data_IF_846122099170
#
_entry.id   IF_846122099170
#
_cell.length_a   1.000
_cell.length_b   1.000
_cell.length_c   1.000
_cell.angle_alpha   90.00
_cell.angle_beta   90.00
_cell.angle_gamma   90.00
#
_symmetry.space_group_name_H-M   'P 1'
#
loop_
_entity.id
_entity.type
_entity.pdbx_description
1 polymer ?
#
# COMPACT_ATOMS: atom_id res chain seq x y z
N UNK A 1 -55.43 64.24 22.25
CA UNK A 1 -54.85 63.83 21.02
C UNK A 1 -53.49 63.18 21.74
N UNK A 2 -53.45 61.51 21.74
CA UNK A 2 -52.82 60.72 22.68
C UNK A 2 -51.48 60.42 21.75
N UNK A 3 -50.08 60.60 21.66
CA UNK A 3 -49.29 60.26 21.00
C UNK A 3 -48.59 58.40 21.62
N UNK A 4 -48.72 57.07 20.85
CA UNK A 4 -48.76 55.97 21.22
C UNK A 4 -46.96 56.01 21.03
N UNK A 5 -46.30 55.95 22.25
CA UNK A 5 -44.65 55.79 21.53
C UNK A 5 -44.55 54.18 21.09
N UNK A 6 -43.88 53.28 20.23
CA UNK A 6 -43.56 52.34 19.66
C UNK A 6 -42.16 51.99 20.51
N UNK A 7 -42.06 50.91 21.30
CA UNK A 7 -40.78 50.66 21.46
C UNK A 7 -40.33 49.64 20.93
N UNK A 8 -39.05 49.86 20.09
CA UNK A 8 -38.74 48.46 19.25
C UNK A 8 -37.91 47.83 20.19
N UNK A 9 -37.89 46.78 20.66
CA UNK A 9 -37.35 45.81 21.10
C UNK A 9 -36.80 45.19 19.93
N UNK A 10 -34.88 45.05 20.13
CA UNK A 10 -34.24 44.79 19.31
C UNK A 10 -34.11 42.89 19.20
N UNK A 11 -34.60 42.20 18.34
CA UNK A 11 -34.31 40.63 18.71
C UNK A 11 -32.66 40.67 18.38
N UNK A 12 -32.46 40.30 19.22
CA UNK A 12 -30.74 39.32 19.92
C UNK A 12 -30.71 38.12 18.98
N UNK A 13 -30.67 37.13 17.77
CA UNK A 13 -30.78 36.41 17.29
C UNK A 13 -29.38 35.58 17.94
N UNK A 14 -29.38 35.08 18.66
CA UNK A 14 -28.46 34.08 19.01
C UNK A 14 -27.89 33.14 17.97
N UNK A 15 -27.51 33.43 16.95
CA UNK A 15 -26.49 31.69 16.18
C UNK A 15 -25.84 31.61 17.44
N UNK A 16 -26.27 30.26 17.63
CA UNK A 16 -26.17 29.23 17.57
C UNK A 16 -24.54 28.47 16.78
N UNK A 17 -23.75 28.67 16.93
CA UNK A 17 -22.37 28.71 15.87
C UNK A 17 -22.20 26.73 16.72
N UNK A 18 -23.07 25.83 16.69
CA UNK A 18 -22.87 24.54 16.94
C UNK A 18 -21.37 24.36 15.83
N UNK A 19 -19.81 24.63 16.60
CA UNK A 19 -19.09 23.73 15.72
C UNK A 19 -19.41 22.16 15.89
N UNK A 20 -20.26 22.03 14.57
CA UNK A 20 -19.40 20.44 14.64
C UNK A 20 -18.11 20.25 13.96
N UNK A 21 -17.59 19.62 15.52
CA UNK A 21 -16.27 18.70 15.24
C UNK A 21 -16.57 17.71 14.88
N UNK A 22 -16.29 17.86 12.96
CA UNK A 22 -16.37 16.75 12.75
C UNK A 22 -15.23 15.86 13.04
N UNK A 23 -15.16 15.01 14.14
CA UNK A 23 -14.10 13.95 14.49
C UNK A 23 -14.55 12.85 13.67
N UNK A 24 -12.87 12.46 12.93
CA UNK A 24 -13.29 12.11 12.02
C UNK A 24 -13.42 10.38 12.56
N UNK A 25 -15.16 10.49 12.40
CA UNK A 25 -15.62 8.91 12.86
C UNK A 25 -14.55 7.85 12.11
N UNK A 26 -14.08 6.92 12.69
CA UNK A 26 -13.38 6.00 11.82
C UNK A 26 -14.62 5.04 11.18
N UNK A 27 -14.31 4.58 10.02
CA UNK A 27 -15.41 4.05 8.89
C UNK A 27 -15.56 2.76 9.54
N UNK A 28 -14.66 1.91 10.50
CA UNK A 28 -15.33 1.17 11.50
C UNK A 28 -15.36 1.47 12.38
N UNK A 29 -16.92 0.40 12.74
CA UNK A 29 -17.45 0.22 13.96
C UNK A 29 -16.83 -0.45 15.11
N UNK A 30 -16.30 0.10 16.08
CA UNK A 30 -15.26 -0.59 17.31
C UNK A 30 -16.07 -1.77 18.02
N UNK A 31 -15.44 -3.05 18.12
CA UNK A 31 -16.28 -3.98 18.63
C UNK A 31 -15.41 -4.99 19.75
N UNK A 32 -16.01 -5.14 20.55
CA UNK A 32 -14.70 -5.41 21.94
C UNK A 32 -14.34 -6.71 21.17
N UNK A 33 -12.56 -7.52 21.13
CA UNK A 33 -12.35 -8.83 20.54
C UNK A 33 -13.17 -9.98 20.76
N UNK A 34 -13.52 -10.35 22.09
CA UNK A 34 -13.94 -11.43 22.52
C UNK A 34 -15.19 -11.59 21.41
N UNK A 35 -15.85 -10.50 21.50
CA UNK A 35 -16.89 -10.54 20.49
C UNK A 35 -17.15 -10.81 19.23
N UNK A 36 -15.66 -11.00 19.13
CA UNK A 36 -15.22 -11.24 17.29
C UNK A 36 -14.31 -12.60 16.98
N UNK A 37 -14.48 -13.21 18.53
CA UNK A 37 -13.59 -14.69 18.63
C UNK A 37 -12.08 -14.35 18.86
N UNK A 38 -11.32 -13.29 19.47
CA UNK A 38 -10.43 -12.74 19.73
C UNK A 38 -10.26 -12.62 21.33
N UNK A 39 -9.16 -12.81 21.74
CA UNK A 39 -8.83 -12.77 23.18
C UNK A 39 -7.54 -11.61 22.91
N UNK A 40 -8.24 -10.81 24.31
CA UNK A 40 -8.24 -9.54 24.90
C UNK A 40 -6.70 -9.65 25.43
N UNK A 41 -6.68 -10.83 26.16
CA UNK A 41 -4.90 -11.41 26.97
C UNK A 41 -3.80 -11.84 25.77
N UNK A 42 -4.37 -12.10 24.74
CA UNK A 42 -3.56 -12.56 23.68
C UNK A 42 -3.35 -11.17 22.80
N UNK A 43 -3.88 -9.66 22.67
CA UNK A 43 -3.42 -8.81 21.89
C UNK A 43 -2.85 -8.09 22.60
N UNK A 44 -3.43 -7.98 24.08
CA UNK A 44 -2.01 -7.61 25.07
C UNK A 44 -0.57 -7.84 24.60
N UNK A 45 -0.50 -9.39 24.75
CA UNK A 45 0.80 -9.75 24.93
C UNK A 45 1.38 -9.50 23.30
N UNK A 46 0.28 -8.79 22.06
CA UNK A 46 0.42 -8.37 21.14
C UNK A 46 1.50 -7.19 21.26
N UNK A 47 0.08 -6.74 22.10
CA UNK A 47 1.03 -4.97 22.38
C UNK A 47 2.06 -4.61 22.38
N UNK A 48 2.23 -5.43 24.03
CA UNK A 48 3.62 -5.63 24.77
C UNK A 48 4.94 -5.68 23.64
N UNK A 49 4.71 -7.27 22.67
CA UNK A 49 5.70 -7.62 22.00
C UNK A 49 5.91 -6.85 20.74
N UNK A 50 5.24 -5.67 20.15
CA UNK A 50 5.04 -4.54 19.24
C UNK A 50 6.05 -3.60 20.22
N UNK A 51 5.74 -3.02 21.13
CA UNK A 51 6.24 -1.73 21.85
C UNK A 51 7.54 -2.07 22.10
N UNK A 52 8.24 -3.48 22.55
CA UNK A 52 9.60 -3.72 22.54
C UNK A 52 10.63 -3.25 21.21
N UNK A 53 10.32 -3.45 20.38
CA UNK A 53 10.87 -2.87 19.23
C UNK A 53 10.75 -1.54 19.18
N UNK A 54 9.73 -0.72 19.77
CA UNK A 54 10.18 1.04 19.79
C UNK A 54 11.05 1.25 21.06
N UNK A 55 11.34 0.32 22.09
CA UNK A 55 11.55 0.45 23.51
C UNK A 55 12.98 0.10 23.05
N UNK A 56 13.48 -1.00 22.14
CA UNK A 56 14.92 -1.34 21.86
C UNK A 56 14.93 -0.46 21.07
N UNK A 57 14.54 0.72 20.67
CA UNK A 57 15.03 1.80 19.27
C UNK A 57 15.16 1.51 18.32
N UNK A 58 14.31 0.06 17.49
CA UNK A 58 14.47 -0.77 16.22
C UNK A 58 13.92 0.39 15.20
N UNK A 59 12.79 1.50 15.86
CA UNK A 59 12.43 2.12 15.08
C UNK A 59 11.39 3.44 15.96
N UNK A 60 11.09 4.45 15.91
CA UNK A 60 10.78 5.41 16.00
C UNK A 60 9.33 5.17 16.68
N UNK A 61 8.23 4.69 15.89
CA UNK A 61 7.39 4.39 16.44
C UNK A 61 6.15 3.22 15.54
N UNK A 62 4.94 2.70 16.16
CA UNK A 62 4.32 1.58 15.06
C UNK A 62 2.63 2.04 15.39
N UNK A 63 2.07 1.90 14.85
CA UNK A 63 0.75 2.15 14.55
C UNK A 63 0.54 0.08 13.91
N UNK A 64 -0.79 -0.11 14.93
CA UNK A 64 -1.10 -1.67 14.44
C UNK A 64 -2.92 -1.64 14.45
N UNK A 65 -3.01 -2.30 13.75
CA UNK A 65 -4.99 -2.25 13.28
C UNK A 65 -5.17 -3.77 13.26
N UNK A 66 -6.31 -4.26 13.65
CA UNK A 66 -6.97 -5.14 13.59
C UNK A 66 -8.32 -5.29 13.04
N UNK A 67 -9.21 -5.72 11.96
CA UNK A 67 -10.52 -5.47 11.76
C UNK A 67 -10.75 -7.53 11.27
N UNK A 68 -11.95 -7.13 12.27
CA UNK A 68 -12.46 -8.67 11.93
C UNK A 68 -13.91 -8.55 11.81
N UNK A 69 -14.51 -9.12 10.87
CA UNK A 69 -16.05 -9.00 10.17
C UNK A 69 -16.42 -8.44 10.24
N UNK A 70 -15.59 -7.12 9.43
CA UNK A 70 -15.50 -5.82 9.09
C UNK A 70 -15.82 -4.94 9.85
N UNK A 71 -15.14 -5.41 11.86
CA UNK A 71 -15.60 -4.40 12.83
C UNK A 71 -14.13 -4.15 13.32
N UNK A 72 -13.59 -3.12 13.94
CA UNK A 72 -11.96 -2.50 14.10
C UNK A 72 -12.17 -2.91 15.59
N UNK A 73 -11.36 -4.08 15.71
CA UNK A 73 -11.19 -4.50 17.32
C UNK A 73 -9.88 -4.26 17.57
N UNK A 74 -9.17 -3.96 16.93
CA UNK A 74 -7.51 -3.76 17.90
C UNK A 74 -7.06 -2.10 16.73
N UNK A 75 -6.65 -1.23 17.70
CA UNK A 75 -6.20 -0.20 17.47
C UNK A 75 -5.08 0.37 18.29
N UNK A 76 -3.63 0.43 18.04
CA UNK A 76 -2.88 0.64 18.67
C UNK A 76 -1.45 1.67 17.92
N UNK A 77 -1.51 2.72 18.52
CA UNK A 77 -0.25 4.21 18.27
C UNK A 77 0.77 3.79 19.66
N UNK A 78 1.82 3.80 19.53
CA UNK A 78 2.89 3.67 20.43
C UNK A 78 4.17 4.36 19.73
N UNK A 79 5.24 5.11 20.46
CA UNK A 79 6.21 5.64 19.85
C UNK A 79 5.89 7.47 19.38
N UNK A 80 7.12 7.58 18.96
CA UNK A 80 6.95 8.86 18.16
C UNK A 80 6.75 9.33 16.68
N UNK A 81 6.15 9.78 16.28
CA UNK A 81 6.09 10.29 14.93
C UNK A 81 6.99 11.12 13.83
N UNK A 82 7.34 11.65 15.30
CA UNK A 82 8.91 12.95 14.93
C UNK A 82 9.66 12.84 16.73
N UNK A 83 11.00 12.23 16.84
CA UNK A 83 12.02 11.83 17.73
C UNK A 83 12.39 13.22 18.24
N UNK A 84 12.86 13.83 17.30
CA UNK A 84 13.01 15.61 17.97
C UNK A 84 12.46 16.73 18.44
N UNK A 85 10.94 16.71 18.48
CA UNK A 85 10.09 17.35 18.86
C UNK A 85 9.16 16.28 20.43
N UNK A 86 9.80 15.37 19.84
CA UNK A 86 8.53 14.30 20.96
C UNK A 86 7.04 14.16 20.64
N UNK A 87 7.00 14.44 19.31
CA UNK A 87 5.66 14.43 18.75
C UNK A 87 5.52 12.74 18.81
N UNK A 88 4.19 12.70 19.81
CA UNK A 88 3.53 11.02 19.75
C UNK A 88 3.11 10.40 18.15
N UNK A 89 2.73 9.40 17.89
CA UNK A 89 2.25 9.14 16.76
C UNK A 89 0.29 8.98 16.89
N UNK A 90 -0.02 10.07 15.99
CA UNK A 90 -1.82 10.13 16.03
C UNK A 90 -2.06 8.89 15.23
N UNK A 91 -3.79 8.79 14.98
CA UNK A 91 -4.45 8.25 14.96
C UNK A 91 -4.36 8.49 12.71
N UNK A 92 -4.30 9.58 12.81
CA UNK A 92 -4.54 10.20 11.41
C UNK A 92 -3.11 10.90 10.77
N UNK A 93 -2.43 9.89 11.69
CA UNK A 93 -0.54 10.20 10.98
C UNK A 93 -0.72 9.47 9.26
N UNK A 94 0.35 10.28 8.39
CA UNK A 94 0.63 9.82 7.18
C UNK A 94 1.94 8.81 6.93
N UNK A 95 1.53 7.74 6.33
CA UNK A 95 2.88 7.36 6.07
C UNK A 95 3.60 7.16 4.64
N UNK A 96 4.51 6.82 4.40
CA UNK A 96 5.20 6.64 2.90
C UNK A 96 4.59 4.77 3.11
N UNK A 97 4.02 4.60 2.52
CA UNK A 97 3.49 2.91 2.37
C UNK A 97 4.08 2.32 1.18
N UNK A 98 5.64 2.90 0.56
CA UNK A 98 6.32 2.31 0.11
C UNK A 98 5.58 1.42 -0.87
N UNK A 99 6.33 0.31 -1.00
CA UNK A 99 5.51 -1.14 -2.02
C UNK A 99 4.00 -1.63 -1.66
N UNK A 100 3.86 -1.17 -0.62
CA UNK A 100 2.52 -1.17 -0.38
C UNK A 100 1.37 -0.39 -1.88
N UNK A 101 1.94 0.50 -2.68
CA UNK A 101 1.35 1.32 -3.74
C UNK A 101 0.75 0.20 -4.56
N UNK A 102 1.93 -1.04 -5.01
CA UNK A 102 1.70 -2.13 -5.81
C UNK A 102 0.18 -2.16 -6.10
N UNK A 103 -0.31 -3.16 -4.87
CA UNK A 103 -1.23 -3.68 -4.67
C UNK A 103 -2.55 -2.67 -5.42
N UNK A 104 -2.33 -1.58 -4.79
CA UNK A 104 -3.63 -0.65 -5.11
C UNK A 104 -3.29 -0.22 -7.18
N UNK A 105 -2.37 -0.29 -7.60
CA UNK A 105 -2.35 0.20 -9.11
C UNK A 105 -2.31 -0.89 -9.70
N UNK A 106 -1.96 -2.45 -8.99
CA UNK A 106 -2.70 -3.48 -9.60
C UNK A 106 -4.03 -3.47 -9.97
N UNK A 107 -4.51 -2.92 -8.96
CA UNK A 107 -6.21 -2.98 -9.18
C UNK A 107 -7.05 -1.93 -10.03
N UNK A 108 -5.67 -1.35 -10.11
CA UNK A 108 -6.23 0.41 -11.00
C UNK A 108 -5.73 -0.29 -12.61
N UNK A 109 -5.24 -0.70 -12.66
CA UNK A 109 -4.96 -1.63 -14.05
C UNK A 109 -5.83 -2.43 -14.26
N UNK A 110 -6.22 -3.05 -13.49
CA UNK A 110 -7.18 -4.57 -13.43
C UNK A 110 -9.11 -3.79 -13.88
N UNK A 111 -9.07 -2.63 -13.60
CA UNK A 111 -10.03 -1.78 -14.02
C UNK A 111 -10.15 -1.45 -15.35
N UNK A 112 -8.96 -0.93 -16.06
CA UNK A 112 -9.01 -1.45 -17.27
C UNK A 112 -9.01 -2.58 -17.53
N UNK A 113 -8.66 -3.31 -17.59
CA UNK A 113 -8.77 -5.18 -17.98
C UNK A 113 -10.21 -5.43 -18.41
N UNK A 114 -11.29 -5.30 -16.99
CA UNK A 114 -12.81 -5.29 -16.72
C UNK A 114 -13.19 -4.82 -18.00
N UNK A 115 -12.85 -3.48 -18.22
CA UNK A 115 -13.24 -2.53 -19.40
C UNK A 115 -12.91 -3.36 -20.62
N UNK A 116 -12.60 -4.26 -20.75
CA UNK A 116 -11.87 -4.67 -22.22
C UNK A 116 -10.99 -3.60 -22.96
N UNK A 117 -10.14 -2.96 -22.46
CA UNK A 117 -9.22 -2.36 -22.82
C UNK A 117 -7.94 -2.62 -23.35
N UNK A 118 -7.66 -4.22 -22.58
CA UNK A 118 -6.58 -4.82 -23.04
C UNK A 118 -6.83 -6.12 -22.57
N UNK A 119 -5.99 -7.10 -23.04
CA UNK A 119 -6.17 -8.99 -22.49
C UNK A 119 -4.77 -9.00 -21.74
N UNK A 120 -4.59 -9.82 -20.50
CA UNK A 120 -3.18 -9.86 -20.15
C UNK A 120 -1.72 -11.41 -20.73
N UNK A 121 -2.67 -11.27 -22.06
CA UNK A 121 -1.31 -11.61 -22.93
C UNK A 121 -0.80 -10.64 -23.90
N UNK A 122 -1.66 -9.51 -23.80
CA UNK A 122 -1.40 -8.48 -25.16
C UNK A 122 0.26 -8.11 -24.54
N UNK A 123 1.15 -8.08 -25.58
CA UNK A 123 2.45 -7.37 -25.43
C UNK A 123 2.14 -5.87 -25.14
N UNK A 124 3.13 -5.44 -23.82
CA UNK A 124 3.71 -4.24 -23.61
C UNK A 124 3.50 -3.51 -25.10
N UNK A 125 4.19 -4.07 -25.67
CA UNK A 125 4.89 -2.75 -26.78
C UNK A 125 3.72 -2.70 -27.79
N UNK A 126 2.24 -3.02 -27.65
CA UNK A 126 0.91 -2.47 -28.24
C UNK A 126 0.82 -1.05 -27.71
N UNK A 127 0.94 -0.54 -26.53
CA UNK A 127 0.92 0.37 -25.80
C UNK A 127 1.64 1.68 -25.68
N UNK A 128 3.07 0.82 -25.21
CA UNK A 128 4.29 1.56 -25.09
C UNK A 128 5.01 0.91 -26.11
N UNK A 129 5.57 1.70 -27.34
CA UNK A 129 5.97 0.90 -28.50
C UNK A 129 7.61 0.64 -28.19
N UNK A 130 8.35 1.43 -27.26
CA UNK A 130 9.20 1.53 -26.49
C UNK A 130 10.08 -0.38 -26.20
N UNK A 131 8.88 -0.71 -25.47
CA UNK A 131 9.02 -2.51 -25.44
C UNK A 131 9.33 -3.44 -26.67
N UNK A 132 9.10 -2.75 -27.45
CA UNK A 132 9.51 -3.97 -28.70
C UNK A 132 10.91 -3.99 -28.95
N UNK A 133 11.40 -4.98 -29.46
CA UNK A 133 12.96 -5.44 -29.76
C UNK A 133 14.02 -5.49 -28.20
N UNK A 134 13.35 -5.47 -27.35
CA UNK A 134 14.06 -5.46 -25.74
C UNK A 134 15.41 -6.05 -26.36
N UNK A 135 16.71 -5.71 -25.13
CA UNK A 135 17.77 -6.73 -25.03
C UNK A 135 17.74 -7.18 -23.67
N UNK A 136 18.40 -8.73 -24.14
CA UNK A 136 18.91 -9.79 -23.23
C UNK A 136 20.10 -9.57 -22.52
N UNK A 137 20.65 -9.18 -21.33
CA UNK A 137 21.82 -9.66 -21.31
C UNK A 137 22.01 -11.13 -20.21
N UNK A 138 23.55 -11.72 -21.11
CA UNK A 138 23.39 -13.28 -20.89
C UNK A 138 24.90 -13.36 -20.58
N UNK A 139 25.77 -13.46 -19.37
CA UNK A 139 27.13 -13.09 -19.13
C UNK A 139 27.34 -11.73 -19.77
N UNK A 140 28.16 -12.10 -20.60
CA UNK A 140 28.74 -10.63 -20.82
C UNK A 140 28.37 -10.32 -22.41
N UNK A 141 27.48 -11.25 -22.83
CA UNK A 141 27.13 -11.05 -23.96
C UNK A 141 25.23 -10.63 -23.90
N UNK A 142 24.97 -9.20 -25.34
CA UNK A 142 23.62 -8.73 -25.19
C UNK A 142 23.42 -9.19 -26.60
N UNK A 143 22.33 -10.11 -26.52
CA UNK A 143 20.73 -10.48 -27.68
C UNK A 143 19.86 -9.63 -27.20
N UNK A 144 18.94 -9.36 -28.32
CA UNK A 144 17.76 -9.40 -28.33
C UNK A 144 16.59 -10.86 -27.97
N UNK A 145 15.85 -10.19 -26.85
CA UNK A 145 14.84 -11.18 -26.38
C UNK A 145 14.38 -11.85 -27.21
N UNK A 146 13.85 -12.84 -27.19
CA UNK A 146 13.22 -13.76 -27.97
C UNK A 146 11.24 -13.57 -27.68
N UNK A 147 11.17 -13.33 -26.20
CA UNK A 147 10.01 -13.07 -25.86
C UNK A 147 9.71 -11.85 -25.71
N UNK A 148 8.31 -11.31 -26.13
CA UNK A 148 7.94 -10.32 -26.05
C UNK A 148 7.50 -10.00 -24.25
N UNK A 149 7.81 -9.00 -23.84
CA UNK A 149 7.24 -8.82 -22.13
C UNK A 149 5.41 -8.68 -22.71
N UNK A 150 4.86 -9.38 -21.76
CA UNK A 150 2.80 -9.49 -21.93
C UNK A 150 2.70 -8.66 -20.59
N UNK A 151 1.64 -7.95 -20.33
CA UNK A 151 0.66 -7.31 -19.73
C UNK A 151 0.80 -8.39 -17.86
N UNK A 152 0.55 -9.41 -18.52
CA UNK A 152 0.67 -10.25 -17.21
C UNK A 152 1.88 -10.55 -16.87
N UNK A 153 3.52 -10.39 -17.22
CA UNK A 153 4.41 -10.64 -16.92
C UNK A 153 4.75 -9.54 -15.73
N UNK A 154 4.33 -8.24 -16.21
CA UNK A 154 4.57 -7.03 -15.08
C UNK A 154 3.55 -6.94 -14.19
N UNK A 155 2.52 -7.68 -14.05
CA UNK A 155 1.61 -7.93 -12.72
C UNK A 155 2.42 -8.81 -11.79
N UNK A 156 2.91 -10.11 -12.51
CA UNK A 156 3.53 -10.91 -11.45
C UNK A 156 5.11 -10.49 -11.65
N UNK A 157 5.91 -9.63 -11.81
CA UNK A 157 7.24 -9.63 -11.70
C UNK A 157 7.91 -10.83 -12.41
N UNK A 158 6.94 -11.32 -13.85
CA UNK A 158 8.09 -12.06 -14.79
C UNK A 158 8.71 -11.39 -15.80
N UNK A 159 8.43 -9.85 -15.79
CA UNK A 159 9.00 -9.39 -17.22
C UNK A 159 10.66 -9.54 -17.41
N UNK A 160 11.55 -9.82 -16.53
CA UNK A 160 13.05 -9.52 -17.06
C UNK A 160 13.65 -8.29 -16.32
N UNK A 161 12.82 -7.50 -15.57
CA UNK A 161 13.43 -6.15 -15.11
C UNK A 161 14.41 -6.43 -13.84
N UNK A 162 15.17 -5.67 -13.68
CA UNK A 162 16.12 -5.72 -12.25
C UNK A 162 15.64 -4.43 -11.55
N UNK A 163 15.41 -4.82 -10.22
CA UNK A 163 15.15 -3.34 -8.93
C UNK A 163 16.67 -3.42 -8.90
N UNK A 164 16.87 -2.06 -8.85
CA UNK A 164 18.04 -1.28 -8.82
C UNK A 164 18.60 -0.62 -7.01
N UNK A 165 17.02 -0.88 -6.22
CA UNK A 165 17.20 -0.15 -5.04
C UNK A 165 16.44 1.12 -5.27
N UNK A 166 16.54 1.20 -3.94
CA UNK A 166 15.97 3.00 -3.06
C UNK A 166 16.61 4.13 -4.06
N UNK A 167 18.15 4.20 -4.08
CA UNK A 167 18.80 5.02 -4.80
C UNK A 167 18.31 5.74 -5.79
N UNK A 168 18.22 4.51 -7.07
CA UNK A 168 17.95 4.55 -8.44
C UNK A 168 16.60 5.03 -7.94
N UNK A 169 15.88 5.18 -7.59
CA UNK A 169 14.58 5.82 -7.34
C UNK A 169 14.70 7.17 -7.14
N UNK A 170 15.71 7.73 -5.59
CA UNK A 170 15.79 8.96 -5.58
C UNK A 170 16.23 9.61 -6.68
N UNK A 171 17.58 8.91 -7.32
CA UNK A 171 17.79 9.55 -8.40
C UNK A 171 17.10 10.07 -9.50
N UNK A 172 15.87 9.73 -9.91
CA UNK A 172 14.68 10.19 -10.59
C UNK A 172 13.39 10.49 -10.36
N UNK A 173 13.36 11.04 -9.33
CA UNK A 173 12.51 11.44 -8.63
C UNK A 173 12.11 13.36 -9.12
N UNK A 174 13.01 13.53 -10.03
CA UNK A 174 13.41 14.65 -11.45
C UNK A 174 12.12 14.74 -12.45
N UNK A 175 12.06 12.91 -12.87
CA UNK A 175 11.66 12.56 -14.20
C UNK A 175 9.83 12.41 -13.98
N UNK A 176 9.05 12.28 -14.66
CA UNK A 176 7.90 11.55 -15.07
C UNK A 176 7.93 10.76 -15.06
N UNK A 177 6.82 9.93 -15.05
CA UNK A 177 6.46 8.17 -15.07
C UNK A 177 6.86 7.81 -16.17
N UNK A 178 6.54 8.38 -17.27
CA UNK A 178 6.80 7.89 -19.10
C UNK A 178 8.38 8.58 -19.08
N UNK A 179 9.18 9.19 -18.80
CA UNK A 179 10.46 9.78 -18.40
C UNK A 179 11.61 8.17 -18.01
N UNK A 180 11.09 8.07 -17.00
CA UNK A 180 11.13 7.04 -15.72
C UNK A 180 11.61 5.80 -16.51
N UNK A 181 10.03 5.52 -17.14
CA UNK A 181 10.13 3.90 -17.62
C UNK A 181 10.82 3.92 -18.99
N UNK A 182 10.97 4.95 -19.80
CA UNK A 182 11.85 5.47 -21.12
C UNK A 182 13.66 5.00 -20.53
N UNK A 183 13.67 5.76 -19.40
CA UNK A 183 15.13 5.13 -19.26
C UNK A 183 15.59 4.19 -18.45
N UNK A 184 14.74 3.18 -17.91
CA UNK A 184 14.80 2.52 -17.31
C UNK A 184 14.63 1.25 -18.23
N UNK A 185 13.91 0.86 -19.21
CA UNK A 185 14.07 0.08 -20.79
C UNK A 185 15.14 0.23 -21.57
N UNK A 186 16.07 1.28 -21.10
CA UNK A 186 17.54 1.07 -22.10
C UNK A 186 18.23 0.27 -21.16
N UNK A 187 18.60 -0.52 -20.24
CA UNK A 187 18.94 -1.54 -19.54
C UNK A 187 18.65 -2.95 -20.33
N UNK A 188 19.06 -3.89 -20.81
CA UNK A 188 18.59 -5.02 -21.05
C UNK A 188 18.10 -5.64 -19.77
N UNK A 189 17.71 -6.48 -20.87
CA UNK A 189 16.60 -7.72 -19.69
C UNK A 189 17.43 -8.45 -18.83
N UNK A 190 17.61 -9.11 -17.46
CA UNK A 190 18.14 -9.90 -16.87
C UNK A 190 17.82 -11.51 -17.08
N UNK A 191 16.89 -11.61 -17.47
CA UNK A 191 16.53 -12.74 -17.99
C UNK A 191 15.26 -12.95 -18.93
N UNK A 192 14.97 -14.13 -19.50
CA UNK A 192 13.62 -14.15 -20.85
C UNK A 192 12.37 -13.90 -20.10
N UNK A 193 11.41 -12.97 -20.71
CA UNK A 193 9.90 -12.52 -19.96
C UNK A 193 9.54 -13.77 -19.92
N UNK A 194 8.49 -13.96 -18.69
CA UNK A 194 7.43 -15.41 -18.38
C UNK A 194 8.53 -16.22 -17.99
N UNK A 195 9.50 -16.62 -17.51
CA UNK A 195 10.11 -17.56 -17.60
C UNK A 195 10.46 -17.52 -15.78
N UNK A 196 11.25 -16.05 -15.30
CA UNK A 196 11.38 -16.54 -14.14
C UNK A 196 10.76 -15.54 -13.27
N UNK A 197 10.40 -15.74 -12.00
CA UNK A 197 9.95 -14.90 -10.91
C UNK A 197 11.32 -13.92 -9.87
N UNK A 198 11.34 -12.44 -10.57
CA UNK A 198 12.17 -11.04 -9.85
C UNK A 198 11.49 -10.52 -9.37
N UNK A 199 11.11 -9.79 -8.37
CA UNK A 199 10.78 -8.36 -7.94
C UNK A 199 11.58 -7.27 -8.21
N UNK A 200 11.00 -6.45 -9.51
CA UNK A 200 11.40 -5.51 -9.99
C UNK A 200 10.43 -4.42 -9.48
N UNK A 201 10.47 -3.09 -10.75
CA UNK A 201 10.00 -2.17 -11.17
C UNK A 201 8.54 -2.16 -11.97
N UNK A 202 8.77 -3.32 -11.98
CA UNK A 202 7.15 -3.38 -13.11
C UNK A 202 5.71 -3.14 -12.94
N UNK A 203 5.60 -2.80 -11.15
CA UNK A 203 4.01 -1.86 -11.49
C UNK A 203 4.66 -0.53 -11.78
N UNK A 204 5.47 -0.15 -11.75
CA UNK A 204 5.69 1.67 -12.48
C UNK A 204 5.34 1.17 -13.73
N UNK A 205 5.45 0.32 -14.78
CA UNK A 205 5.37 0.21 -16.10
C UNK A 205 3.45 -0.20 -16.15
N UNK A 206 2.99 -0.51 -14.84
CA UNK A 206 1.33 -0.93 -14.79
C UNK A 206 0.99 0.45 -14.23
N UNK A 207 1.38 1.45 -13.50
CA UNK A 207 1.42 2.58 -13.77
C UNK A 207 1.38 3.48 -15.13
N UNK A 208 2.28 3.63 -15.98
CA UNK A 208 2.53 4.28 -17.11
C UNK A 208 1.44 3.14 -18.40
N UNK A 209 0.80 2.32 -18.40
CA UNK A 209 -0.04 1.59 -19.18
C UNK A 209 -1.26 2.12 -18.32
N UNK A 210 -1.51 2.41 -17.17
CA UNK A 210 -3.28 2.68 -16.87
C UNK A 210 -2.85 4.48 -17.53
N UNK A 211 -1.85 5.44 -17.86
CA UNK A 211 -2.15 6.80 -17.73
C UNK A 211 -1.68 6.24 -19.75
N UNK A 212 -1.41 5.55 -20.09
CA UNK A 212 -1.26 5.49 -21.92
C UNK A 212 -2.94 4.89 -21.87
N UNK A 213 -3.39 4.15 -21.98
CA UNK A 213 -4.76 3.18 -21.94
C UNK A 213 -5.87 4.21 -21.51
N UNK A 214 -5.88 4.74 -20.27
CA UNK A 214 -6.37 5.84 -20.13
C UNK A 214 -6.84 7.07 -20.60
N UNK A 215 -5.84 7.90 -20.91
CA UNK A 215 -5.43 8.95 -21.28
C UNK A 215 -5.50 9.93 -19.69
N UNK A 216 -5.54 9.66 -18.67
CA UNK A 216 -5.25 9.77 -17.35
C UNK A 216 -3.72 10.06 -16.94
N UNK A 217 -3.45 10.67 -15.99
CA UNK A 217 -2.03 10.97 -14.98
C UNK A 217 -2.24 10.15 -14.15
N UNK A 218 -1.49 8.82 -13.72
CA UNK A 218 -1.68 7.64 -12.59
C UNK A 218 -2.63 8.22 -11.33
N UNK A 219 -2.11 9.44 -10.47
CA UNK A 219 -2.85 9.96 -9.68
C UNK A 219 -4.23 10.18 -9.93
N UNK A 220 -4.46 11.25 -10.75
CA UNK A 220 -5.79 11.42 -11.06
C UNK A 220 -6.52 9.79 -11.49
N UNK A 221 -6.39 9.00 -12.26
CA UNK A 221 -6.80 7.78 -12.54
C UNK A 221 -7.20 7.21 -11.35
N UNK A 222 -6.02 6.98 -9.83
CA UNK A 222 -6.68 6.16 -9.18
C UNK A 222 -7.38 6.71 -7.88
N UNK A 223 -7.63 8.40 -8.05
CA UNK A 223 -7.69 9.45 -7.33
C UNK A 223 -9.57 9.25 -7.91
N UNK A 224 -10.28 9.59 -9.03
CA UNK A 224 -11.46 8.84 -9.49
C UNK A 224 -11.93 7.52 -9.49
N UNK A 225 -10.91 6.43 -9.50
CA UNK A 225 -11.82 5.41 -9.77
C UNK A 225 -11.48 4.26 -8.47
N UNK A 226 -10.46 4.62 -7.24
CA UNK A 226 -10.19 3.97 -6.07
C UNK A 226 -10.40 5.16 -5.18
N UNK A 227 -10.15 6.01 -4.67
CA UNK A 227 -9.82 7.04 -3.48
C UNK A 227 -11.34 7.44 -3.44
N UNK A 228 -11.37 8.12 -4.33
CA UNK A 228 -13.03 9.07 -4.42
C UNK A 228 -14.17 7.93 -4.37
N UNK A 229 -14.43 6.74 -4.36
CA UNK A 229 -15.25 6.53 -4.49
C UNK A 229 -15.35 5.09 -2.83
N UNK A 230 -14.13 5.16 -2.86
CA UNK A 230 -13.77 3.96 -1.41
C UNK A 230 -13.63 5.67 0.04
N UNK A 231 -13.78 6.91 -0.44
CA UNK A 231 -13.48 7.89 0.46
C UNK A 231 -11.91 7.85 1.19
N UNK A 232 -11.07 7.50 0.46
CA UNK A 232 -9.62 7.21 1.06
C UNK A 232 -8.95 8.89 0.64
N UNK A 233 -9.60 9.54 1.57
CA UNK A 233 -9.07 11.08 1.73
C UNK A 233 -7.59 11.41 2.02
N UNK A 234 -6.73 10.62 2.26
CA UNK A 234 -5.71 10.31 3.34
C UNK A 234 -4.61 9.47 2.19
N UNK A 235 -5.39 9.33 0.68
CA UNK A 235 -4.11 8.78 0.45
C UNK A 235 -3.83 9.14 -0.97
N UNK A 236 -2.67 9.85 -1.28
CA UNK A 236 -1.98 10.84 -2.65
C UNK A 236 -0.79 10.43 -2.90
N UNK A 237 0.01 10.56 -4.07
CA UNK A 237 1.68 10.92 -4.32
C UNK A 237 1.89 12.10 -3.70
N UNK A 238 1.17 13.25 -4.08
CA UNK A 238 2.04 14.74 -3.74
C UNK A 238 1.13 14.83 -2.19
N UNK A 239 1.50 15.13 -1.35
CA UNK A 239 1.13 16.01 -0.07
C UNK A 239 0.44 16.97 -0.29
N UNK A 240 -1.16 17.33 0.15
CA UNK A 240 -1.29 18.44 0.79
C UNK A 240 -0.98 19.35 1.44
N UNK A 241 -0.30 20.62 1.24
CA UNK A 241 0.68 21.37 2.08
C UNK A 241 -0.77 21.53 3.33
N UNK A 242 -1.41 21.47 3.90
CA UNK A 242 -2.36 21.62 5.26
C UNK A 242 -1.98 19.82 5.89
N UNK A 243 -1.48 19.08 4.93
CA UNK A 243 -1.96 17.52 6.06
C UNK A 243 0.15 17.39 5.98
N UNK A 244 0.89 18.26 5.45
CA UNK A 244 2.39 18.03 5.77
C UNK A 244 2.54 17.64 7.95
N UNK A 245 2.12 18.58 8.28
CA UNK A 245 2.22 18.03 9.84
C UNK A 245 2.04 16.67 10.39
N UNK A 246 1.38 15.69 9.25
CA UNK A 246 0.59 14.57 9.97
C UNK A 246 1.42 13.57 9.51
N UNK A 247 2.55 14.08 8.28
CA UNK A 247 3.70 13.38 7.48
C UNK A 247 4.61 12.81 8.88
N UNK A 248 4.75 11.45 8.68
CA UNK A 248 5.75 10.79 9.91
C UNK A 248 7.23 11.04 9.25
N UNK A 249 8.02 10.96 9.84
CA UNK A 249 9.57 11.05 9.94
C UNK A 249 9.97 9.47 9.24
N UNK A 250 10.54 9.73 8.48
CA UNK A 250 11.27 8.16 8.36
C UNK A 250 12.70 8.38 8.59
N UNK A 251 12.99 7.38 9.43
CA UNK A 251 14.56 6.62 10.07
C UNK A 251 15.49 5.88 9.59
N UNK A 252 16.67 5.91 9.20
CA UNK A 252 17.49 4.78 9.37
C UNK A 252 18.15 4.82 10.62
N UNK A 253 18.96 3.23 10.83
CA UNK A 253 19.81 3.12 11.44
C UNK A 253 21.38 3.41 11.23
N UNK A 254 21.60 4.14 12.17
CA UNK A 254 23.50 4.27 12.26
C UNK A 254 24.18 3.16 12.34
N UNK A 255 25.00 2.95 12.05
CA UNK A 255 26.62 2.16 12.66
C UNK A 255 26.12 1.82 14.03
N UNK A 256 25.68 2.75 15.07
CA UNK A 256 26.06 2.50 16.46
C UNK A 256 24.60 2.42 17.04
N UNK A 257 23.76 2.26 16.31
CA UNK A 257 21.98 1.41 16.78
C UNK A 257 21.33 3.18 16.69
N UNK A 258 21.62 4.48 16.63
CA UNK A 258 21.17 5.31 16.78
C UNK A 258 19.94 5.34 15.65
N UNK A 259 19.14 6.38 15.83
CA UNK A 259 17.75 6.76 14.59
C UNK A 259 18.06 7.91 14.17
N UNK A 260 18.55 7.98 12.59
CA UNK A 260 18.90 9.06 12.25
C UNK A 260 17.75 9.64 11.14
N UNK A 261 17.30 10.57 10.94
CA UNK A 261 16.25 11.42 9.84
C UNK A 261 16.31 11.32 8.52
N UNK A 262 16.05 9.82 7.61
CA UNK A 262 16.13 10.06 6.58
C UNK A 262 15.41 11.13 5.45
N UNK A 263 14.33 11.29 5.90
CA UNK A 263 13.46 12.31 5.42
C UNK A 263 12.29 12.37 6.28
N UNK A 264 12.38 14.13 6.07
CA UNK A 264 11.53 14.64 7.74
C UNK A 264 10.50 15.02 6.82
N UNK A 265 9.15 15.21 7.21
CA UNK A 265 8.16 16.20 6.66
C UNK A 265 8.30 17.21 5.85
N UNK A 266 8.75 18.49 6.47
CA UNK A 266 9.57 19.87 5.80
C UNK A 266 10.54 19.69 4.36
N UNK A 267 10.61 18.58 4.41
CA UNK A 267 11.64 18.67 3.49
C UNK A 267 11.87 17.32 2.61
N UNK A 268 10.54 16.96 2.72
CA UNK A 268 10.13 15.31 1.79
C UNK A 268 9.95 15.77 0.45
N UNK A 269 10.28 14.74 -0.70
CA UNK A 269 10.42 14.91 -1.89
C UNK A 269 8.97 14.49 -2.64
N UNK A 270 8.01 14.17 -1.44
CA UNK A 270 6.38 14.02 -1.38
C UNK A 270 5.62 15.48 -1.21
N UNK A 271 6.15 16.22 -1.07
CA UNK A 271 5.78 17.30 -0.08
C UNK A 271 5.67 18.51 -1.05
N UNK A 272 6.52 18.73 -2.82
CA UNK A 272 6.25 19.67 -3.48
C UNK A 272 6.37 19.60 -4.75
N UNK A 273 5.88 19.83 -5.72
CA UNK A 273 6.09 19.87 -6.95
C UNK A 273 6.52 17.90 -7.27
N UNK A 274 5.90 16.82 -6.79
CA UNK A 274 5.71 15.33 -7.62
C UNK A 274 5.81 15.41 -8.88
N UNK A 275 6.99 14.61 -9.57
CA UNK A 275 6.92 14.35 -10.70
C UNK A 275 6.86 13.11 -11.09
N UNK A 276 7.38 12.23 -10.28
CA UNK A 276 7.07 10.66 -10.67
C UNK A 276 6.15 10.15 -9.86
N UNK A 277 5.15 9.70 -10.03
CA UNK A 277 4.06 9.07 -10.00
C UNK A 277 4.50 7.12 -9.74
N UNK A 278 5.38 7.00 -9.15
CA UNK A 278 5.66 6.11 -9.28
C UNK A 278 4.73 4.79 -8.73
N UNK A 279 4.25 4.07 -9.26
CA UNK A 279 3.65 2.87 -9.24
C UNK A 279 3.72 1.88 -8.57
N UNK A 280 5.31 1.58 -8.08
CA UNK A 280 6.01 0.70 -7.26
C UNK A 280 6.24 1.19 -6.01
N UNK A 281 6.10 2.51 -5.79
CA UNK A 281 6.60 2.84 -4.15
C UNK A 281 5.80 4.18 -4.24
N UNK A 282 5.43 5.33 -4.66
CA UNK A 282 4.98 6.78 -4.61
C UNK A 282 3.82 7.19 -3.73
N UNK A 283 3.15 6.25 -2.73
CA UNK A 283 1.52 6.36 -2.48
C UNK A 283 1.76 7.08 -1.22
N UNK A 284 1.17 7.71 -0.49
CA UNK A 284 1.11 8.04 1.18
C UNK A 284 0.00 7.32 1.42
N UNK A 285 0.11 7.10 2.09
CA UNK A 285 -1.69 6.60 3.44
C UNK A 285 -1.70 6.83 4.34
N UNK A 286 -2.50 7.13 4.88
CA UNK A 286 -3.01 6.54 6.41
C UNK A 286 -3.50 4.79 6.54
N UNK A 287 -3.73 4.51 7.96
CA UNK A 287 -3.75 3.14 8.04
C UNK A 287 -4.86 2.98 7.90
N UNK A 288 -6.04 3.97 8.52
CA UNK A 288 -7.55 3.96 8.20
C UNK A 288 -8.06 3.59 6.47
N UNK A 289 -7.12 5.09 5.93
CA UNK A 289 -7.72 4.69 4.29
C UNK A 289 -7.35 3.22 3.61
N UNK A 290 -5.77 2.73 4.15
CA UNK A 290 -5.55 1.20 3.71
C UNK A 290 -6.51 0.15 4.12
N UNK A 291 -6.40 0.27 5.22
CA UNK A 291 -8.02 -0.62 6.31
C UNK A 291 -9.65 -0.54 5.11
N UNK A 292 -9.57 0.03 4.06
CA UNK A 292 -10.69 0.42 3.77
C UNK A 292 -10.87 -0.06 2.93
N UNK A 293 -9.78 0.19 1.84
CA UNK A 293 -8.88 -0.50 0.59
C UNK A 293 -8.91 -2.45 0.95
N UNK A 294 -8.07 -2.65 2.04
CA UNK A 294 -8.53 -3.92 2.29
C UNK A 294 -9.87 -4.57 2.90
N UNK A 295 -10.70 -3.62 3.10
CA UNK A 295 -11.86 -4.20 3.08
C UNK A 295 -12.64 -4.04 1.93
N UNK A 296 -12.28 -3.09 0.68
CA UNK A 296 -12.78 -3.67 -0.42
C UNK A 296 -12.97 -4.94 -0.49
N UNK A 297 -11.44 -4.67 -1.07
CA UNK A 297 -10.93 -6.04 -1.07
C UNK A 297 -11.12 -8.06 -0.40
N UNK A 298 -11.48 -7.72 0.41
CA UNK A 298 -12.09 -9.16 1.63
C UNK A 298 -13.82 -9.06 1.02
N UNK A 299 -14.28 -7.80 0.46
CA UNK A 299 -15.76 -8.23 0.27
C UNK A 299 -15.90 -8.47 -0.85
N UNK A 300 -14.71 -9.20 -1.76
CA UNK A 300 -14.89 -9.22 -3.45
C UNK A 300 -14.79 -7.88 -4.43
N UNK A 301 -14.27 -6.69 -3.52
CA UNK A 301 -14.41 -6.11 -4.66
C UNK A 301 -15.18 -4.56 -4.57
N UNK A 302 -16.00 -4.58 -3.40
CA UNK A 302 -17.11 -3.63 -2.78
C UNK A 302 -16.79 -3.51 -1.74
N UNK A 303 -17.06 -2.28 -1.33
CA UNK A 303 -17.50 -1.32 0.11
C UNK A 303 -18.54 -0.21 0.11
N UNK A 304 -19.34 -0.43 0.90
CA UNK A 304 -20.32 0.85 1.41
C UNK A 304 -21.09 1.14 0.08
N UNK A 305 -21.48 -0.31 -1.24
CA UNK A 305 -22.45 -0.34 -2.05
C UNK A 305 -21.60 0.45 -3.04
N UNK A 306 -20.35 0.91 -3.15
CA UNK A 306 -19.63 1.45 -4.51
C UNK A 306 -18.47 -0.05 -4.80
N UNK A 307 -18.21 -0.55 -5.94
CA UNK A 307 -18.25 -1.58 -6.83
C UNK A 307 -16.84 -1.05 -7.52
N UNK A 308 -15.62 -1.19 -7.00
CA UNK A 308 -13.98 -0.89 -7.52
C UNK A 308 -13.93 -1.66 -8.65
N UNK A 309 -14.04 -3.02 -8.34
CA UNK A 309 -13.28 -4.11 -8.97
C UNK A 309 -14.26 -5.39 -9.51
N UNK A 310 -14.89 -6.55 -9.78
CA UNK A 310 -15.81 -7.41 -9.94
C UNK A 310 -14.78 -8.66 -9.05
N UNK A 311 -16.10 -9.40 -8.67
CA UNK A 311 -15.16 -10.75 -8.20
C UNK A 311 -14.57 -11.31 -8.76
N UNK A 312 -15.03 -12.00 -9.73
CA UNK A 312 -13.93 -12.50 -10.74
C UNK A 312 -12.64 -11.98 -11.15
N UNK A 313 -12.77 -10.73 -11.27
CA UNK A 313 -11.17 -10.12 -11.65
C UNK A 313 -10.39 -10.19 -10.63
N UNK A 314 -11.07 -9.86 -8.97
CA UNK A 314 -10.10 -10.17 -7.93
C UNK A 314 -9.95 -11.40 -7.50
N UNK A 315 -10.55 -12.36 -8.20
CA UNK A 315 -10.44 -14.12 -7.88
C UNK A 315 -9.27 -14.51 -9.03
N UNK A 316 -9.09 -13.83 -10.18
CA UNK A 316 -7.81 -13.92 -11.20
C UNK A 316 -6.86 -13.42 -10.53
N UNK A 317 -6.63 -12.22 -10.02
CA UNK A 317 -6.01 -11.35 -9.25
C UNK A 317 -5.43 -12.38 -8.27
N UNK A 318 -5.81 -13.05 -7.48
CA UNK A 318 -5.25 -13.91 -6.22
C UNK A 318 -5.23 -15.40 -6.60
N UNK A 319 -5.34 -15.60 -7.84
CA UNK A 319 -4.84 -17.18 -7.92
C UNK A 319 -3.20 -17.26 -7.84
N UNK A 320 -1.88 -17.76 -8.27
CA UNK A 320 -0.98 -18.19 -8.11
C UNK A 320 -0.50 -18.20 -9.26
N UNK A 321 -0.14 -16.62 -10.13
CA UNK A 321 0.41 -16.74 -11.42
C UNK A 321 1.95 -16.88 -11.32
N UNK A 322 2.32 -17.52 -10.53
CA UNK A 322 3.88 -17.60 -10.37
C UNK A 322 4.10 -19.26 -10.15
N UNK A 323 3.58 -20.29 -9.98
CA UNK A 323 4.23 -21.48 -10.02
C UNK A 323 5.04 -22.31 -11.23
N UNK A 324 5.00 -21.78 -12.12
CA UNK A 324 5.27 -21.99 -13.62
C UNK A 324 7.05 -21.62 -13.15
N UNK A 325 6.96 -20.43 -12.55
CA UNK A 325 8.38 -19.22 -12.73
C UNK A 325 9.78 -20.05 -12.27
N UNK A 326 10.37 -20.32 -12.54
CA UNK A 326 11.57 -20.35 -12.24
C UNK A 326 11.82 -19.17 -11.01
N UNK A 327 12.64 -19.79 -9.19
CA UNK A 327 13.19 -18.80 -8.41
C UNK A 327 11.73 -18.73 -7.77
N UNK A 328 10.21 -18.63 -8.04
CA UNK A 328 8.94 -18.32 -7.22
C UNK A 328 9.31 -19.14 -6.23
N UNK A 329 9.72 -20.59 -6.37
CA UNK A 329 10.04 -21.49 -4.98
C UNK A 329 11.21 -21.09 -3.89
N UNK A 330 11.61 -20.50 -4.27
CA UNK A 330 13.16 -19.94 -3.73
C UNK A 330 12.57 -19.16 -2.76
N UNK A 331 11.51 -17.99 -2.99
CA UNK A 331 11.16 -17.14 -2.65
C UNK A 331 9.44 -17.72 -1.68
N UNK A 332 8.97 -18.12 -2.13
CA UNK A 332 7.66 -18.08 -1.77
C UNK A 332 7.42 -19.93 -0.94
N UNK A 333 8.81 -20.63 -1.20
CA UNK A 333 8.25 -22.13 -0.66
C UNK A 333 6.81 -22.76 -1.16
N UNK A 334 6.66 -23.93 -0.52
CA UNK A 334 5.61 -24.34 -1.11
C UNK A 334 4.17 -24.06 -0.39
N UNK A 335 4.19 -22.98 0.06
CA UNK A 335 2.84 -22.61 0.55
C UNK A 335 2.79 -21.38 0.19
N UNK A 336 3.23 -20.70 -0.50
CA UNK A 336 2.71 -19.05 -1.20
C UNK A 336 3.09 -19.21 -2.47
N UNK A 337 2.82 -17.90 -3.28
CA UNK A 337 2.67 -18.22 -4.42
C UNK A 337 2.58 -16.38 -5.01
N UNK A 338 2.76 -15.60 -5.83
CA UNK A 338 2.34 -14.92 -6.22
C UNK A 338 0.62 -14.35 -7.52
N UNK A 339 0.31 -13.49 -7.13
CA UNK A 339 -0.43 -13.51 -8.05
C UNK A 339 -0.27 -12.02 -8.86
N UNK A 340 -1.89 -11.62 -9.07
CA UNK A 340 -1.30 -10.01 -9.79
C UNK A 340 -1.54 -8.65 -8.91
N UNK A 341 -0.25 -9.32 -8.22
CA UNK A 341 0.21 -7.88 -7.87
C UNK A 341 -0.21 -7.71 -6.20
N UNK A 342 -0.13 -9.70 -5.75
CA UNK A 342 -0.18 -9.84 -4.13
C UNK A 342 0.89 -10.88 -3.97
N UNK A 343 1.20 -11.12 -2.83
CA UNK A 343 1.82 -12.25 -2.11
C UNK A 343 0.05 -13.36 -2.07
N UNK A 344 0.16 -14.79 -2.32
CA UNK A 344 -0.64 -15.14 -2.06
C UNK A 344 -0.53 -16.67 -1.06
N UNK A 345 -1.07 -16.94 -0.25
CA UNK A 345 -1.32 -18.09 0.56
C UNK A 345 -2.47 -19.48 -0.24
N UNK A 346 -0.83 -20.36 -0.19
CA UNK A 346 -1.90 -21.65 -1.11
C UNK A 346 -2.00 -22.94 -0.02
N UNK A 347 -1.77 -22.77 0.95
CA UNK A 347 -1.72 -24.11 2.16
C UNK A 347 -1.88 -23.30 3.42
N UNK A 348 -3.30 -23.91 4.41
CA UNK A 348 -3.12 -23.06 5.29
C UNK A 348 -2.35 -23.36 6.71
N UNK A 349 -2.15 -22.62 7.50
CA UNK A 349 -1.43 -22.92 8.27
C UNK A 349 -0.95 -21.37 9.44
N UNK A 350 -0.86 -21.72 10.76
CA UNK A 350 -0.92 -20.26 11.16
C UNK A 350 0.27 -19.21 11.50
N UNK A 351 1.76 -20.06 10.66
CA UNK A 351 2.61 -19.39 10.30
C UNK A 351 2.43 -18.52 9.13
N UNK A 352 1.59 -18.83 8.38
CA UNK A 352 1.66 -17.69 6.76
C UNK A 352 -0.19 -17.56 7.12
N UNK A 353 -1.00 -18.10 7.86
CA UNK A 353 -2.79 -17.49 7.29
C UNK A 353 -3.29 -18.70 7.04
N UNK A 354 -4.58 -18.53 6.55
CA UNK A 354 -5.74 -19.63 5.79
C UNK A 354 -5.19 -19.86 4.95
N UNK A 355 -5.74 -20.66 4.10
CA UNK A 355 -5.54 -20.30 2.45
C UNK A 355 -6.17 -19.99 1.36
N UNK A 356 -5.33 -18.83 0.79
CA UNK A 356 -6.07 -17.75 0.28
C UNK A 356 -5.96 -16.72 0.59
N UNK A 357 -5.41 -16.18 2.05
CA UNK A 357 -4.50 -15.31 2.41
C UNK A 357 -3.58 -14.66 1.81
N UNK A 358 -3.90 -13.25 1.29
CA UNK A 358 -3.00 -12.56 0.65
C UNK A 358 -2.81 -10.88 1.37
N UNK A 359 -1.80 -10.12 0.58
CA UNK A 359 -1.14 -9.09 1.24
C UNK A 359 -0.10 -8.66 1.00
N UNK A 360 0.73 -7.89 0.86
CA UNK A 360 2.14 -7.35 0.75
C UNK A 360 2.61 -6.31 1.95
N UNK A 361 4.22 -6.05 1.45
CA UNK A 361 4.73 -4.77 2.67
C UNK A 361 5.51 -3.88 1.58
N UNK A 362 5.68 -2.96 2.90
CA UNK A 362 6.50 -1.88 2.27
C UNK A 362 8.01 -2.41 2.68
N UNK A 363 8.91 -1.56 1.98
CA UNK A 363 10.24 -1.85 2.27
C UNK A 363 10.53 -0.43 3.80
N UNK A 364 9.70 0.24 4.06
CA UNK A 364 9.78 1.39 5.32
C UNK A 364 9.03 0.88 6.43
N UNK A 365 8.87 -0.62 6.48
CA UNK A 365 8.30 -1.27 7.45
C UNK A 365 6.60 -0.74 7.64
N UNK A 366 6.12 -1.19 6.29
CA UNK A 366 4.29 -1.18 6.22
C UNK A 366 4.29 -2.39 5.81
N UNK A 367 2.71 -3.10 6.24
CA UNK A 367 2.55 -4.67 5.76
C UNK A 367 1.29 -4.68 6.12
N UNK A 368 0.59 -5.19 5.11
CA UNK A 368 -0.85 -5.66 5.66
C UNK A 368 -1.21 -7.37 5.19
N UNK A 369 -2.17 -7.78 5.63
CA UNK A 369 -2.21 -9.49 4.98
C UNK A 369 -4.43 -9.32 5.07
N UNK A 370 -4.81 -9.74 4.43
CA UNK A 370 -6.20 -10.17 4.66
C UNK A 370 -6.36 -11.60 4.28
N UNK A 371 -7.11 -12.04 5.15
CA UNK A 371 -7.24 -13.58 5.11
C UNK A 371 -9.14 -13.48 5.15
N UNK A 372 -9.60 -14.04 4.07
CA UNK A 372 -10.40 -14.22 3.74
C UNK A 372 -11.72 -15.33 4.50
N UNK A 373 -10.82 -16.06 5.13
CA UNK A 373 -11.78 -17.69 5.90
C UNK A 373 -11.68 -17.07 7.04
N UNK A 374 -11.13 -16.55 8.01
CA UNK A 374 -11.15 -15.50 8.64
C UNK A 374 -11.69 -14.22 9.12
N UNK A 375 -12.06 -13.92 8.01
CA UNK A 375 -12.46 -12.62 7.62
C UNK A 375 -11.90 -11.26 8.34
N UNK A 376 -10.77 -11.47 8.11
CA UNK A 376 -9.67 -10.74 8.68
C UNK A 376 -8.88 -9.96 8.82
N UNK A 377 -8.63 -8.89 8.52
CA UNK A 377 -7.24 -7.64 8.09
C UNK A 377 -6.68 -7.55 9.18
N UNK A 378 -5.28 -7.61 9.03
CA UNK A 378 -4.24 -6.58 9.79
C UNK A 378 -3.18 -6.58 9.07
N UNK A 379 -3.07 -4.82 9.66
CA UNK A 379 -1.81 -3.84 9.29
C UNK A 379 -0.96 -3.34 10.48
N UNK A 380 0.22 -3.10 10.05
CA UNK A 380 1.05 -2.29 10.79
C UNK A 380 1.91 -1.43 10.13
N UNK A 381 1.81 -0.31 10.02
CA UNK A 381 2.67 0.91 9.43
C UNK A 381 4.12 1.64 10.55
N UNK A 382 5.01 1.31 10.24
CA UNK A 382 6.22 2.07 10.70
C UNK A 382 6.91 2.83 9.80
N UNK A 383 8.11 3.84 10.16
CA UNK A 383 8.93 4.51 8.83
C UNK A 383 10.19 4.40 9.46
N UNK A 384 10.59 2.85 8.71
CA UNK A 384 12.25 3.17 9.29
C UNK A 384 12.53 1.75 8.01
N UNK A 385 13.75 2.31 7.47
CA UNK A 385 14.72 1.33 6.47
C UNK A 385 14.76 -0.10 7.25
N UNK A 386 15.19 -1.16 6.71
CA UNK A 386 15.63 -2.61 7.10
C UNK A 386 14.63 -3.35 8.17
N UNK A 387 13.64 -2.76 8.33
CA UNK A 387 12.55 -3.73 9.26
C UNK A 387 12.31 -4.88 9.00
N UNK A 388 12.55 -5.40 7.90
CA UNK A 388 12.75 -6.90 7.66
C UNK A 388 13.47 -7.75 8.16
N UNK A 389 14.72 -7.15 8.62
CA UNK A 389 15.93 -8.04 9.63
C UNK A 389 15.26 -8.52 10.33
N UNK A 390 14.19 -7.39 10.95
CA UNK A 390 13.83 -7.75 12.64
C UNK A 390 13.00 -8.49 12.58
N UNK A 391 12.21 -9.36 11.20
CA UNK A 391 11.02 -10.60 11.30
C UNK A 391 10.07 -9.96 11.63
N UNK A 392 10.07 -8.61 11.79
CA UNK A 392 8.46 -8.07 12.48
C UNK A 392 7.60 -8.18 11.53
N UNK A 393 7.12 -8.19 10.18
CA UNK A 393 5.67 -9.40 9.99
C UNK A 393 5.62 -10.81 10.37
N UNK A 394 6.76 -11.30 10.66
CA UNK A 394 6.67 -13.00 11.00
C UNK A 394 6.04 -12.77 12.13
N UNK A 395 6.89 -12.21 13.38
CA UNK A 395 6.18 -11.81 15.00
C UNK A 395 5.07 -11.62 14.82
N UNK A 396 4.27 -10.37 13.91
CA UNK A 396 3.34 -9.96 14.26
C UNK A 396 2.01 -10.31 13.79
N UNK A 397 1.97 -11.04 12.40
CA UNK A 397 1.16 -11.96 12.07
C UNK A 397 0.79 -13.47 13.05
N UNK A 398 1.95 -13.70 13.31
CA UNK A 398 2.22 -14.74 14.50
C UNK A 398 1.20 -14.72 15.46
N UNK A 399 1.27 -13.45 16.06
CA UNK A 399 0.71 -13.15 17.55
C UNK A 399 -0.96 -12.96 17.49
N UNK A 400 -1.38 -12.18 16.07
CA UNK A 400 -2.45 -11.98 15.62
C UNK A 400 -3.13 -13.61 15.47
N UNK A 401 -2.76 -15.15 14.49
CA UNK A 401 -3.37 -15.98 14.47
C UNK A 401 -3.68 -16.30 15.86
N UNK A 402 -2.60 -16.41 16.67
CA UNK A 402 -2.43 -16.67 18.00
C UNK A 402 -3.16 -16.25 18.88
N UNK A 403 -4.33 -14.71 19.03
CA UNK A 403 -4.99 -14.64 19.17
C UNK A 403 -6.31 -15.01 19.38
N UNK A 404 -6.62 -15.42 17.93
CA UNK A 404 -8.07 -16.40 17.87
C UNK A 404 -7.98 -17.37 19.09
N UNK A 405 -9.46 -17.22 19.11
CA UNK A 405 -10.13 -18.10 20.38
C UNK A 405 -10.58 -19.32 19.53
N UNK A 406 -10.40 -20.58 19.74
CA UNK A 406 -10.54 -21.85 19.17
C UNK A 406 -11.96 -22.46 19.66
#
# INVERSE_FOLDING_TARGET
>A
MSKISLKIFPLITILLLFGLLLNAQSTFKFSSPESQGISTEKLSKLKSEMHQFVDNNEFSAIQTAIVKNGKLIYFENYGFSEISSKKGLDDNDIFRIASMTKPIVSVGLMILYEQGKFNLNDPVHKFIPEFKNLKIKKGKKINSSKNDIKIIDILRHSAGLEFKGPESYLESISLNLEEFIKKSIKDPLIYEPGTQWRYSYSTDICGYLIEVISGMSLDMFLKENIFDPLNMKDTFFELPKEKIERLTTLYEKDKNGGLNVFDSPSKSPFTNNVKLFSGSGGLLSTTNDYLIFCQMLLNGGTFNNQRIIKNSTLNLMLEDHSNELKYSGLVFGKNKGFGLGFEVVKNSGTKFGSKGTFGWGGMFGTYFRIDPEEKMIFIYMTQSFETYKLKLARKFRKLVYDSIIK
#
